data_IF_241599810181
#
_entry.id   IF_241599810181
#
_cell.length_a   1.000
_cell.length_b   1.000
_cell.length_c   1.000
_cell.angle_alpha   90.00
_cell.angle_beta   90.00
_cell.angle_gamma   90.00
#
_symmetry.space_group_name_H-M   'P 1'
#
loop_
_entity.id
_entity.type
_entity.pdbx_description
1 polymer ?
#
# COMPACT_ATOMS: atom_id res chain seq x y z
N UNK A 1 -12.95 11.78 -30.49
CA UNK A 1 -13.06 10.81 -29.50
C UNK A 1 -11.54 10.04 -29.75
N UNK A 2 -11.05 10.26 -28.49
CA UNK A 2 -9.81 9.22 -28.00
C UNK A 2 -9.73 9.26 -26.69
N UNK A 3 -10.08 8.84 -25.34
CA UNK A 3 -9.84 8.41 -23.80
C UNK A 3 -9.09 8.66 -23.47
N UNK A 4 -9.30 9.86 -22.27
CA UNK A 4 -8.46 10.34 -21.36
C UNK A 4 -8.52 8.82 -20.35
N UNK A 5 -7.62 8.42 -20.67
CA UNK A 5 -6.64 7.35 -19.67
C UNK A 5 -6.87 7.67 -18.24
N UNK A 6 -7.78 8.56 -17.87
CA UNK A 6 -7.63 8.58 -16.36
C UNK A 6 -7.41 7.16 -15.68
N UNK A 7 -5.94 7.08 -15.51
CA UNK A 7 -4.99 6.64 -14.67
C UNK A 7 -6.07 6.80 -13.56
N UNK A 8 -7.09 6.03 -13.32
CA UNK A 8 -7.65 5.61 -11.91
C UNK A 8 -6.77 4.85 -11.18
N UNK A 9 -5.41 5.39 -10.24
CA UNK A 9 -4.52 5.28 -9.52
C UNK A 9 -5.82 5.01 -8.25
N UNK A 10 -6.22 3.78 -7.51
CA UNK A 10 -7.37 3.45 -6.90
C UNK A 10 -6.94 3.94 -5.75
N UNK A 11 -7.51 5.83 -5.57
CA UNK A 11 -7.89 6.29 -4.09
C UNK A 11 -7.89 5.55 -3.26
N UNK A 12 -6.97 5.55 -2.20
CA UNK A 12 -6.45 4.77 -0.90
C UNK A 12 -8.25 4.91 -0.46
N UNK A 13 -8.68 3.91 -0.16
CA UNK A 13 -10.33 3.98 0.25
C UNK A 13 -10.58 4.53 1.61
N UNK A 14 -11.31 5.49 1.76
CA UNK A 14 -11.49 6.26 3.49
C UNK A 14 -11.00 4.80 4.00
N UNK A 15 -10.04 4.92 5.02
CA UNK A 15 -9.66 4.12 6.08
C UNK A 15 -10.67 4.52 7.49
N UNK A 16 -11.52 5.22 7.30
CA UNK A 16 -12.17 6.10 8.68
C UNK A 16 -12.91 5.15 9.74
N UNK A 17 -13.22 4.13 9.07
CA UNK A 17 -13.71 3.46 9.82
C UNK A 17 -13.12 1.49 9.77
N UNK A 18 -12.92 0.74 10.98
CA UNK A 18 -12.68 -0.02 11.06
C UNK A 18 -12.86 -1.05 10.05
N UNK A 19 -13.98 -1.66 9.48
CA UNK A 19 -14.10 -2.40 8.43
C UNK A 19 -13.76 -2.18 7.13
N UNK A 20 -13.65 -0.55 6.74
CA UNK A 20 -12.59 0.08 5.66
C UNK A 20 -11.16 -0.47 6.11
N UNK A 21 -10.60 -0.56 6.81
CA UNK A 21 -9.10 -0.92 7.20
C UNK A 21 -9.09 -2.40 7.00
N UNK A 22 -9.90 -3.38 7.43
CA UNK A 22 -9.89 -4.83 7.54
C UNK A 22 -9.93 -5.02 5.80
N UNK A 23 -10.83 -3.96 4.66
CA UNK A 23 -10.71 -3.94 3.24
C UNK A 23 -9.50 -3.99 2.95
N UNK A 24 -8.57 -3.05 3.41
CA UNK A 24 -7.79 -2.10 2.67
C UNK A 24 -6.39 -3.33 3.09
N UNK A 25 -6.32 -3.77 4.22
CA UNK A 25 -5.38 -4.62 4.91
C UNK A 25 -5.45 -5.85 3.84
N UNK A 26 -6.74 -6.24 3.28
CA UNK A 26 -7.10 -7.49 2.50
C UNK A 26 -6.75 -7.43 1.15
N UNK A 27 -6.80 -6.07 0.69
CA UNK A 27 -6.65 -5.59 -0.81
C UNK A 27 -4.87 -5.87 -0.82
N UNK A 28 -4.02 -5.83 -0.19
CA UNK A 28 -2.30 -6.12 0.14
C UNK A 28 -2.24 -7.36 -0.66
N UNK A 29 -2.49 -8.26 -0.53
CA UNK A 29 -2.59 -9.78 -0.64
C UNK A 29 -2.52 -9.69 -1.68
N UNK A 30 -3.42 -9.59 -2.99
CA UNK A 30 -3.29 -9.58 -4.68
C UNK A 30 -2.08 -8.65 -4.79
N UNK A 31 -1.49 -7.93 -4.47
CA UNK A 31 -0.18 -7.16 -4.29
C UNK A 31 1.09 -7.77 -4.34
N UNK A 32 0.65 -9.23 -3.68
CA UNK A 32 1.81 -9.65 -2.95
C UNK A 32 2.51 -9.42 -1.90
N UNK A 33 2.18 -8.20 -1.43
CA UNK A 33 2.32 -7.63 -0.15
C UNK A 33 1.47 -8.23 1.02
N UNK A 34 2.32 -8.63 2.42
CA UNK A 34 1.77 -8.89 3.81
C UNK A 34 0.51 -8.20 4.11
N UNK A 35 -0.64 -8.82 4.57
CA UNK A 35 -1.22 -8.01 4.80
C UNK A 35 -1.83 -7.52 5.93
N UNK A 36 -1.21 -8.49 6.82
CA UNK A 36 -1.41 -8.62 8.31
C UNK A 36 -2.69 -8.47 9.10
N UNK A 37 -3.48 -9.26 7.97
CA UNK A 37 -4.76 -8.97 8.27
C UNK A 37 -5.42 -9.56 9.70
N UNK A 38 -4.46 -10.79 10.06
CA UNK A 38 -4.76 -11.75 11.04
C UNK A 38 -3.76 -11.36 12.32
N UNK A 39 -3.12 -10.59 11.75
CA UNK A 39 -2.61 -9.84 13.32
C UNK A 39 -3.30 -9.00 13.82
N UNK A 40 -3.72 -8.07 12.84
CA UNK A 40 -4.43 -6.83 13.33
C UNK A 40 -5.98 -7.52 13.94
N UNK A 41 -6.38 -8.13 13.78
CA UNK A 41 -7.61 -8.95 14.81
C UNK A 41 -7.43 -9.69 15.36
N UNK A 42 -6.03 -10.06 15.53
CA UNK A 42 -5.77 -10.39 17.14
C UNK A 42 -5.49 -9.60 18.34
N UNK A 43 -4.43 -8.40 17.80
CA UNK A 43 -3.92 -7.09 18.28
C UNK A 43 -5.65 -6.21 18.89
N UNK A 44 -6.69 -6.20 17.86
CA UNK A 44 -7.65 -5.55 18.10
C UNK A 44 -8.54 -6.35 19.01
N UNK A 45 -8.53 -8.06 19.31
CA UNK A 45 -9.43 -8.28 20.13
C UNK A 45 -8.71 -7.83 21.67
N UNK A 46 -7.14 -7.75 21.63
CA UNK A 46 -6.50 -7.88 23.25
C UNK A 46 -6.74 -6.02 23.56
N UNK A 47 -7.24 -4.87 22.46
CA UNK A 47 -6.96 -3.93 22.67
C UNK A 47 -7.92 -3.03 23.40
N UNK A 48 -7.40 -2.15 24.41
CA UNK A 48 -8.57 -1.72 25.13
C UNK A 48 -9.24 -0.44 24.51
N UNK A 49 -10.37 -0.28 24.49
CA UNK A 49 -11.35 0.64 23.70
C UNK A 49 -10.75 1.61 23.75
N UNK A 50 -10.54 2.19 24.73
CA UNK A 50 -9.97 3.85 24.26
C UNK A 50 -8.54 3.69 23.43
N UNK A 51 -7.71 2.63 22.90
CA UNK A 51 -6.55 2.73 22.19
C UNK A 51 -6.83 2.19 21.01
N UNK A 52 -7.78 1.85 21.08
CA UNK A 52 -8.90 1.05 19.45
C UNK A 52 -7.82 2.06 18.64
N UNK A 53 -8.31 3.58 18.49
CA UNK A 53 -7.96 4.45 17.63
C UNK A 53 -6.67 5.09 17.46
N UNK A 54 -5.53 4.68 18.16
CA UNK A 54 -4.30 4.18 18.11
C UNK A 54 -3.90 3.25 17.05
N UNK A 55 -4.30 1.98 17.38
CA UNK A 55 -4.02 0.71 17.02
C UNK A 55 -4.48 0.94 15.33
N UNK A 56 -5.20 1.74 15.22
CA UNK A 56 -5.86 1.78 13.81
C UNK A 56 -5.06 2.85 12.59
N UNK A 57 -4.81 3.65 13.29
CA UNK A 57 -3.54 4.61 13.03
C UNK A 57 -3.02 4.49 12.26
N UNK A 58 -1.39 3.17 13.40
CA UNK A 58 -0.79 2.25 12.95
C UNK A 58 -0.42 1.49 12.01
N UNK A 59 -2.02 0.85 11.94
CA UNK A 59 -2.12 -0.02 10.61
C UNK A 59 -2.89 0.98 9.42
N UNK A 60 -3.20 1.98 9.27
CA UNK A 60 -3.65 2.42 8.15
C UNK A 60 -2.19 3.23 7.94
N UNK A 61 -1.38 3.44 8.63
CA UNK A 61 0.12 4.20 8.29
C UNK A 61 0.93 3.16 7.85
N UNK A 62 0.57 1.68 7.63
CA UNK A 62 0.81 0.42 7.36
C UNK A 62 0.20 0.50 5.68
N UNK A 63 -0.49 0.63 5.90
CA UNK A 63 -1.17 0.88 4.56
C UNK A 63 -0.90 1.14 3.56
N UNK A 64 -1.21 2.77 3.98
CA UNK A 64 -0.46 4.03 2.87
C UNK A 64 0.72 3.61 3.00
N UNK A 65 2.03 2.81 3.49
CA UNK A 65 3.09 3.07 3.35
C UNK A 65 3.28 2.05 2.38
N UNK A 66 2.64 0.99 1.92
CA UNK A 66 2.88 -0.43 1.22
C UNK A 66 1.60 -0.02 -0.45
N UNK A 67 0.79 0.31 -0.12
CA UNK A 67 0.12 1.18 -0.97
C UNK A 67 0.23 2.13 -1.71
N UNK A 68 1.73 2.89 -1.32
CA UNK A 68 2.32 4.49 -2.40
C UNK A 68 1.85 4.04 -3.74
N UNK A 69 1.65 4.99 -4.24
CA UNK A 69 1.82 4.95 -5.76
C UNK A 69 3.28 4.64 -6.95
N UNK A 70 4.03 4.76 -5.79
CA UNK A 70 5.52 3.99 -5.98
C UNK A 70 5.74 2.84 -5.62
N UNK A 71 5.17 2.40 -5.00
CA UNK A 71 5.16 0.94 -4.25
C UNK A 71 4.45 0.32 -5.44
N UNK A 72 2.95 0.39 -5.77
CA UNK A 72 2.05 -0.21 -7.10
C UNK A 72 2.87 0.33 -8.13
N UNK A 73 3.56 1.28 -8.43
CA UNK A 73 4.46 1.39 -10.30
C UNK A 73 5.42 0.34 -10.18
N UNK A 74 5.96 -0.06 -8.89
CA UNK A 74 7.70 -0.93 -9.10
C UNK A 74 6.74 -2.29 -8.74
N UNK A 75 5.93 -2.56 -8.44
CA UNK A 75 5.25 -3.94 -8.27
C UNK A 75 4.62 -4.12 -10.23
N UNK A 76 3.73 -3.13 -11.11
CA UNK A 76 3.95 -3.13 -11.98
C UNK A 76 4.52 -3.15 -12.94
N UNK A 77 5.75 -2.50 -12.85
CA UNK A 77 6.82 -2.36 -13.82
C UNK A 77 7.54 -3.59 -14.21
N UNK A 78 7.96 -4.18 -15.28
CA UNK A 78 8.21 -5.05 -16.14
C UNK A 78 9.75 -5.16 -15.46
N UNK A 79 10.36 -6.28 -14.93
CA UNK A 79 12.36 -6.30 -14.55
C UNK A 79 13.38 -5.62 -15.35
N UNK A 80 12.47 -5.67 -17.14
CA UNK A 80 13.36 -4.80 -17.83
C UNK A 80 13.79 -3.20 -17.69
N UNK A 81 12.42 -2.52 -17.58
CA UNK A 81 12.07 -1.33 -17.18
C UNK A 81 12.85 -0.97 -16.20
N UNK A 82 12.71 -1.56 -14.70
CA UNK A 82 13.40 -1.51 -13.23
C UNK A 82 15.09 -1.67 -13.83
N UNK A 83 15.53 -2.81 -14.24
CA UNK A 83 16.87 -2.88 -14.69
C UNK A 83 17.24 -1.20 -15.49
N UNK A 84 16.59 -0.43 -16.60
CA UNK A 84 16.79 0.36 -17.23
C UNK A 84 17.01 1.42 -16.30
N UNK A 85 15.93 1.66 -15.47
CA UNK A 85 16.03 2.43 -14.72
C UNK A 85 17.25 2.91 -13.68
N UNK A 86 17.76 1.57 -13.21
CA UNK A 86 18.61 1.59 -12.31
C UNK A 86 20.50 1.72 -12.77
N UNK A 87 19.99 1.10 -14.14
CA UNK A 87 21.45 1.31 -14.89
C UNK A 87 21.93 2.97 -14.88
N UNK A 88 19.88 3.68 -15.32
CA UNK A 88 20.24 5.02 -15.55
C UNK A 88 21.18 5.72 -14.16
N UNK A 89 19.94 5.07 -12.75
CA UNK A 89 20.87 6.13 -11.49
C UNK A 89 22.15 6.01 -11.28
N UNK A 90 22.63 4.64 -11.32
CA UNK A 90 24.30 4.55 -11.31
C UNK A 90 24.48 5.38 -12.22
N UNK A 91 24.99 5.38 -13.53
CA UNK A 91 25.19 6.36 -14.38
C UNK A 91 25.32 7.71 -14.10
N UNK A 92 24.04 8.04 -13.17
CA UNK A 92 24.23 9.52 -13.03
C UNK A 92 24.60 9.60 -11.52
N UNK A 93 24.95 8.17 -10.56
CA UNK A 93 25.33 8.38 -9.40
C UNK A 93 26.96 8.92 -9.53
N UNK A 94 27.59 8.54 -10.79
CA UNK A 94 29.17 8.45 -11.33
C UNK A 94 29.48 9.50 -11.91
N UNK A 95 28.62 10.55 -12.00
CA UNK A 95 29.14 11.65 -12.46
C UNK A 95 28.89 12.77 -11.06
#
# INVERSE_FOLDING_TARGET
MSTAAESSFPHPPPMSTLPELRRALAALGPLGIPTELDHFEAELAETPLDRVPELAERYRSYVLRNSSPDAVAALTMSSADTAAILRRKLAEAQK
#
